data_IF_790990220622
#
_entry.id   IF_790990220622
#
_cell.length_a   1.000
_cell.length_b   1.000
_cell.length_c   1.000
_cell.angle_alpha   90.00
_cell.angle_beta   90.00
_cell.angle_gamma   90.00
#
_symmetry.space_group_name_H-M   'P 1'
#
loop_
_entity.id
_entity.type
_entity.pdbx_description
1 polymer ?
#
# COMPACT_ATOMS: atom_id res chain seq x y z
N UNK A 1 23.26 -65.75 -36.38
CA UNK A 1 24.21 -65.02 -35.50
C UNK A 1 25.49 -63.98 -36.21
N UNK A 2 24.61 -62.76 -36.55
CA UNK A 2 24.06 -61.80 -35.92
C UNK A 2 23.62 -60.58 -36.80
N UNK A 3 22.39 -60.32 -36.41
CA UNK A 3 21.51 -59.28 -37.27
C UNK A 3 21.59 -57.84 -37.32
N UNK A 4 22.82 -57.21 -37.53
CA UNK A 4 22.68 -55.73 -37.60
C UNK A 4 21.39 -55.65 -38.19
N UNK A 5 20.43 -55.12 -37.83
CA UNK A 5 19.43 -53.65 -38.43
C UNK A 5 20.03 -52.56 -38.44
N UNK A 6 20.29 -51.91 -39.95
CA UNK A 6 20.58 -50.58 -40.14
C UNK A 6 19.22 -49.90 -39.62
N UNK A 7 18.99 -49.07 -38.71
CA UNK A 7 17.77 -48.07 -39.01
C UNK A 7 17.83 -47.33 -39.60
N UNK A 8 16.59 -46.90 -40.93
CA UNK A 8 16.58 -46.20 -41.90
C UNK A 8 16.85 -44.82 -41.54
N UNK A 9 17.76 -44.17 -42.19
CA UNK A 9 17.78 -42.60 -41.88
C UNK A 9 16.99 -41.75 -41.60
N UNK A 10 16.00 -41.67 -42.22
CA UNK A 10 14.96 -40.98 -42.26
C UNK A 10 14.07 -41.04 -40.73
N UNK A 11 13.97 -42.57 -39.85
CA UNK A 11 13.54 -42.47 -38.35
C UNK A 11 14.45 -41.57 -37.61
N UNK A 12 15.90 -41.54 -37.59
CA UNK A 12 16.84 -40.77 -36.98
C UNK A 12 16.32 -39.66 -36.62
N UNK A 13 16.31 -38.59 -38.01
CA UNK A 13 16.13 -37.06 -38.13
C UNK A 13 14.30 -36.91 -37.33
N UNK A 14 13.56 -37.70 -37.40
CA UNK A 14 12.66 -37.74 -36.40
C UNK A 14 12.75 -37.53 -35.39
N UNK A 15 13.53 -38.46 -34.48
CA UNK A 15 13.99 -38.57 -32.88
C UNK A 15 14.55 -37.44 -32.74
N UNK A 16 15.33 -36.91 -33.56
CA UNK A 16 16.40 -35.67 -32.90
C UNK A 16 15.14 -34.39 -33.19
N UNK A 17 13.98 -34.00 -34.22
CA UNK A 17 13.33 -33.12 -34.40
C UNK A 17 12.45 -33.37 -32.78
N UNK A 18 11.87 -34.42 -32.14
CA UNK A 18 11.11 -34.31 -31.34
C UNK A 18 12.08 -33.72 -29.89
N UNK A 19 13.30 -34.55 -29.54
CA UNK A 19 13.81 -34.20 -29.11
C UNK A 19 13.87 -32.67 -28.44
N UNK A 20 14.49 -32.06 -29.75
CA UNK A 20 14.57 -30.74 -29.68
C UNK A 20 13.42 -29.16 -29.28
N UNK A 21 12.19 -29.99 -30.16
CA UNK A 21 11.02 -29.81 -29.34
C UNK A 21 10.78 -29.82 -27.56
N UNK A 22 11.45 -30.78 -27.38
CA UNK A 22 10.95 -31.02 -25.87
C UNK A 22 11.55 -30.47 -24.80
N UNK A 23 12.74 -29.95 -25.62
CA UNK A 23 14.26 -28.50 -24.71
C UNK A 23 13.56 -27.14 -25.26
N UNK A 24 12.96 -26.92 -26.27
CA UNK A 24 12.47 -25.59 -26.70
C UNK A 24 11.03 -25.39 -26.03
N UNK A 25 10.12 -26.20 -25.91
CA UNK A 25 9.30 -25.57 -24.85
C UNK A 25 8.99 -25.67 -23.53
N UNK A 26 10.23 -26.55 -23.35
CA UNK A 26 10.51 -26.11 -20.92
C UNK A 26 11.22 -24.63 -20.61
N UNK A 27 11.34 -23.69 -21.89
CA UNK A 27 11.63 -22.35 -21.41
C UNK A 27 10.55 -21.22 -21.35
N UNK A 28 9.33 -21.90 -20.95
CA UNK A 28 8.45 -21.32 -20.63
C UNK A 28 8.80 -20.24 -19.14
N UNK A 29 8.92 -18.97 -19.16
CA UNK A 29 9.35 -18.06 -18.27
C UNK A 29 8.03 -18.63 -17.53
N UNK A 30 7.93 -19.10 -16.68
CA UNK A 30 6.76 -19.37 -15.81
C UNK A 30 7.05 -17.92 -14.45
N UNK A 31 5.81 -16.71 -15.19
CA UNK A 31 6.17 -15.60 -14.51
C UNK A 31 5.50 -15.83 -12.89
N UNK A 32 6.62 -16.29 -11.97
CA UNK A 32 6.35 -16.44 -10.92
C UNK A 32 5.25 -15.35 -10.14
N UNK A 33 3.92 -15.88 -10.31
CA UNK A 33 3.30 -15.03 -9.19
C UNK A 33 3.37 -15.39 -7.92
N UNK A 34 3.71 -13.91 -7.41
CA UNK A 34 4.48 -14.41 -6.14
C UNK A 34 2.84 -14.45 -5.44
N UNK A 35 2.81 -15.33 -4.55
CA UNK A 35 1.68 -15.32 -3.40
C UNK A 35 1.69 -14.00 -2.42
N UNK A 36 0.84 -13.41 -1.90
CA UNK A 36 0.57 -12.66 -1.24
C UNK A 36 1.97 -12.19 -0.35
N UNK A 37 2.60 -11.39 -0.24
CA UNK A 37 4.11 -11.57 0.21
C UNK A 37 4.32 -11.35 1.51
N UNK A 38 3.13 -11.46 2.55
CA UNK A 38 2.94 -11.56 4.25
C UNK A 38 2.35 -13.05 3.81
N UNK A 39 1.62 -13.59 3.06
CA UNK A 39 0.42 -14.92 2.97
C UNK A 39 -0.49 -15.08 2.90
N UNK A 40 -1.46 -15.96 2.42
CA UNK A 40 -2.76 -15.69 2.48
C UNK A 40 -3.65 -15.22 2.59
N UNK A 41 -3.56 -14.69 4.37
CA UNK A 41 -4.74 -14.27 5.31
C UNK A 41 -4.48 -12.62 5.58
N UNK A 42 -3.51 -12.32 5.44
CA UNK A 42 -2.93 -10.81 5.32
C UNK A 42 -4.14 -9.91 5.51
N UNK A 43 -4.55 -8.74 5.90
CA UNK A 43 -5.18 -7.36 5.62
C UNK A 43 -3.79 -6.38 5.59
N UNK A 44 -3.48 -5.65 5.05
CA UNK A 44 -2.57 -4.82 5.09
C UNK A 44 -2.94 -3.23 4.87
N UNK A 45 -2.55 -1.93 6.06
CA UNK A 45 -2.92 -0.73 6.21
C UNK A 45 -1.97 -0.11 5.57
N UNK A 46 -2.33 0.83 4.66
CA UNK A 46 -1.08 2.27 4.43
C UNK A 46 -1.76 3.56 4.80
N UNK A 47 -1.36 4.13 5.66
CA UNK A 47 -1.98 5.32 5.44
C UNK A 47 -0.66 7.04 5.39
N UNK A 48 -1.16 8.11 4.10
CA UNK A 48 -0.13 9.03 4.28
C UNK A 48 -0.55 10.59 4.85
N UNK A 49 -0.16 10.50 5.48
CA UNK A 49 -0.91 11.70 6.51
C UNK A 49 0.00 13.14 5.77
N UNK A 50 -0.83 13.86 4.99
CA UNK A 50 -0.02 15.19 4.20
C UNK A 50 -1.22 16.81 4.90
N UNK A 51 -0.34 17.44 5.30
CA UNK A 51 -0.94 18.76 6.09
C UNK A 51 -0.16 20.03 4.76
N UNK A 52 -1.62 20.46 4.63
CA UNK A 52 -1.61 21.74 3.71
C UNK A 52 -1.46 22.66 4.62
N UNK A 53 -1.57 23.85 3.97
CA UNK A 53 -2.63 25.17 4.04
C UNK A 53 -3.74 25.20 4.19
N UNK A 54 -4.39 25.43 5.33
CA UNK A 54 -6.21 25.38 5.10
C UNK A 54 -6.77 23.90 5.33
N UNK A 55 -5.61 22.71 5.33
CA UNK A 55 -6.20 21.24 5.65
C UNK A 55 -4.80 20.03 5.82
N UNK A 56 -6.14 18.69 5.70
CA UNK A 56 -5.14 17.70 5.85
C UNK A 56 -5.88 17.12 4.98
N UNK A 57 -4.91 16.02 4.01
CA UNK A 57 -5.40 14.36 3.05
C UNK A 57 -4.53 13.84 3.86
N UNK A 58 -5.26 12.61 3.68
CA UNK A 58 -4.98 11.25 4.13
C UNK A 58 -4.97 10.38 2.91
N UNK A 59 -3.78 9.53 2.41
CA UNK A 59 -4.09 8.47 1.22
C UNK A 59 -4.21 7.45 2.30
N UNK A 60 -5.38 6.73 1.57
CA UNK A 60 -5.64 5.80 2.63
C UNK A 60 -5.46 4.38 1.91
N UNK A 61 -4.66 3.14 2.01
CA UNK A 61 -5.13 2.36 1.17
C UNK A 61 -5.05 0.62 2.32
N UNK A 62 -5.86 0.13 1.28
CA UNK A 62 -6.20 -1.30 2.36
C UNK A 62 -5.62 -2.14 0.95
N UNK A 63 -4.93 -3.50 1.31
CA UNK A 63 -4.55 -4.53 0.61
C UNK A 63 -4.86 -5.84 1.28
N UNK A 64 -5.60 -6.64 0.66
CA UNK A 64 -6.31 -8.05 1.50
C UNK A 64 -5.35 -9.01 0.37
N UNK A 65 -4.85 -10.18 0.94
CA UNK A 65 -4.68 -11.24 0.67
C UNK A 65 -5.72 -11.98 -0.13
N UNK A 66 -5.70 -13.26 -0.29
CA UNK A 66 -6.62 -14.35 -1.12
C UNK A 66 -7.63 -14.62 0.09
N UNK A 67 -7.46 -15.11 0.71
CA UNK A 67 -8.80 -15.47 1.62
C UNK A 67 -9.33 -14.45 2.40
N UNK A 68 -8.85 -13.70 2.90
CA UNK A 68 -9.81 -11.90 2.86
C UNK A 68 -10.49 -11.72 1.26
N UNK A 69 -9.93 -11.77 0.72
CA UNK A 69 -10.57 -11.68 -0.88
C UNK A 69 -11.85 -12.08 -1.18
N UNK A 70 -11.55 -13.60 -0.95
CA UNK A 70 -12.46 -14.60 -1.43
C UNK A 70 -13.62 -13.92 -0.36
N UNK A 71 -13.37 -14.03 1.49
CA UNK A 71 -14.38 -13.28 1.69
C UNK A 71 -15.25 -12.37 1.34
N UNK A 72 -14.69 -11.58 1.34
CA UNK A 72 -15.27 -9.85 0.92
C UNK A 72 -16.00 -10.04 -0.64
N UNK A 73 -15.24 -11.03 -1.34
CA UNK A 73 -15.93 -11.06 -2.71
C UNK A 73 -17.76 -12.03 -2.85
N UNK A 74 -17.70 -12.54 -1.31
CA UNK A 74 -19.31 -13.27 -1.39
C UNK A 74 -20.30 -11.92 -1.11
N UNK A 75 -19.49 -11.28 -0.14
CA UNK A 75 -20.29 -9.83 -0.04
C UNK A 75 -20.39 -8.98 -1.29
N UNK A 76 -19.77 -9.11 -1.95
CA UNK A 76 -19.62 -8.03 -3.48
C UNK A 76 -20.44 -9.17 -4.41
N UNK A 77 -20.42 -10.11 -4.55
CA UNK A 77 -21.37 -10.99 -5.49
C UNK A 77 -23.27 -11.12 -4.97
N UNK A 78 -24.04 -10.54 -5.41
CA UNK A 78 -25.26 -9.65 -4.76
C UNK A 78 -25.96 -10.82 -5.73
N UNK A 79 -25.84 -10.76 -7.18
CA UNK A 79 -26.00 -11.34 -7.76
C UNK A 79 -26.20 -13.20 -7.93
N UNK A 80 -25.51 -13.69 -7.01
CA UNK A 80 -24.81 -14.95 -6.50
C UNK A 80 -24.48 -15.62 -7.90
N UNK A 81 -24.19 -15.54 -8.98
CA UNK A 81 -23.34 -15.86 -10.28
C UNK A 81 -21.65 -16.40 -9.95
N UNK A 82 -21.10 -16.46 -8.79
CA UNK A 82 -19.67 -16.73 -8.22
C UNK A 82 -18.54 -15.78 -9.21
N UNK A 83 -18.81 -14.89 -9.54
CA UNK A 83 -18.15 -13.50 -9.74
C UNK A 83 -18.35 -12.57 -9.28
N UNK A 84 -17.62 -11.36 -9.29
CA UNK A 84 -18.20 -10.33 -8.63
C UNK A 84 -17.51 -9.01 -10.14
N UNK A 85 -18.72 -8.65 -10.60
CA UNK A 85 -18.60 -7.46 -11.44
C UNK A 85 -18.15 -6.21 -11.06
N UNK A 86 -17.78 -5.30 -12.10
CA UNK A 86 -17.51 -3.95 -11.67
C UNK A 86 -18.26 -3.18 -11.14
N UNK A 87 -19.48 -2.98 -11.20
CA UNK A 87 -20.82 -2.50 -10.82
C UNK A 87 -21.03 -3.31 -9.52
N UNK A 88 -21.08 -4.37 -8.72
CA UNK A 88 -21.20 -4.99 -8.24
C UNK A 88 -19.99 -4.67 -6.75
N UNK A 89 -18.58 -4.30 -7.08
CA UNK A 89 -17.46 -3.84 -6.41
C UNK A 89 -17.53 -2.52 -6.41
N UNK A 90 -18.21 -1.62 -7.15
CA UNK A 90 -18.51 -0.42 -7.06
C UNK A 90 -19.63 0.00 -6.03
N UNK A 91 -20.80 -0.52 -5.94
CA UNK A 91 -22.12 -0.83 -4.89
C UNK A 91 -21.48 -1.11 -3.75
N UNK A 92 -20.62 -2.34 -3.41
CA UNK A 92 -19.62 -2.69 -1.93
C UNK A 92 -18.35 -1.54 -1.75
N UNK A 93 -17.93 -0.84 -2.53
CA UNK A 93 -17.20 0.48 -2.53
C UNK A 93 -18.11 1.38 -1.66
N UNK A 94 -19.37 1.81 -2.23
CA UNK A 94 -19.99 2.94 -1.77
C UNK A 94 -20.43 2.74 0.29
N UNK A 95 -20.18 1.62 0.14
CA UNK A 95 -20.36 0.82 1.56
C UNK A 95 -19.35 0.97 2.83
N UNK A 96 -18.20 0.68 1.70
CA UNK A 96 -17.17 -0.19 2.79
C UNK A 96 -16.08 1.12 2.91
N UNK A 97 -16.31 2.41 2.16
CA UNK A 97 -15.55 3.67 1.98
C UNK A 97 -16.12 4.44 3.19
N UNK A 98 -17.41 4.30 3.46
CA UNK A 98 -17.76 5.29 4.86
C UNK A 98 -17.31 4.66 5.98
N UNK A 99 -17.20 3.14 6.26
CA UNK A 99 -16.94 2.71 7.35
C UNK A 99 -15.34 2.51 7.61
N UNK A 100 -14.51 2.26 6.88
CA UNK A 100 -12.92 2.83 6.77
C UNK A 100 -13.09 4.56 7.56
N UNK A 101 -13.12 5.24 6.67
CA UNK A 101 -13.78 6.51 6.96
C UNK A 101 -13.48 6.40 8.40
N UNK A 102 -14.57 6.06 9.53
CA UNK A 102 -15.11 5.72 10.77
C UNK A 102 -13.85 5.53 11.52
N UNK A 103 -13.00 4.76 10.91
CA UNK A 103 -12.06 3.94 11.67
C UNK A 103 -10.87 4.77 11.54
N UNK A 104 -10.91 5.87 11.34
CA UNK A 104 -9.69 7.29 10.73
C UNK A 104 -9.99 8.28 11.62
N UNK A 105 -9.16 7.99 12.65
CA UNK A 105 -9.43 9.31 13.75
C UNK A 105 -8.10 10.08 13.71
N UNK A 106 -8.44 11.64 13.26
CA UNK A 106 -7.40 12.53 13.33
C UNK A 106 -7.58 13.59 14.26
N UNK A 107 -6.57 14.20 14.73
CA UNK A 107 -6.85 15.14 16.10
C UNK A 107 -5.36 16.41 15.80
N UNK A 108 -5.90 17.46 15.60
CA UNK A 108 -4.91 19.00 15.70
C UNK A 108 -5.26 19.32 17.38
N UNK A 109 -4.14 19.57 18.09
CA UNK A 109 -4.58 20.24 19.63
C UNK A 109 -5.64 19.83 20.27
N UNK A 110 -5.85 18.60 20.35
CA UNK A 110 -6.70 17.26 20.95
C UNK A 110 -8.30 17.75 20.61
N UNK A 111 -7.99 18.44 19.42
CA UNK A 111 -9.87 18.84 18.79
C UNK A 111 -10.04 17.39 17.35
N UNK A 112 -11.23 17.02 17.47
CA UNK A 112 -11.09 16.60 16.35
C UNK A 112 -11.47 17.09 14.69
N UNK A 113 -10.52 16.51 13.84
CA UNK A 113 -10.68 17.46 12.07
C UNK A 113 -11.21 15.95 11.93
N UNK A 114 -12.76 16.81 11.61
CA UNK A 114 -13.85 16.07 10.58
C UNK A 114 -13.42 15.63 9.28
N UNK A 115 -13.48 14.36 9.01
CA UNK A 115 -12.89 13.97 7.39
C UNK A 115 -13.88 13.66 6.62
N UNK A 116 -13.77 13.96 5.59
CA UNK A 116 -14.99 13.41 4.16
C UNK A 116 -14.06 12.99 3.14
N UNK A 117 -14.58 11.96 2.57
CA UNK A 117 -13.87 11.55 1.30
C UNK A 117 -13.58 11.99 0.10
N UNK A 118 -12.71 12.27 -0.58
CA UNK A 118 -12.66 13.36 -1.75
C UNK A 118 -12.57 12.16 -2.73
N UNK A 119 -11.89 11.16 -2.78
CA UNK A 119 -11.96 9.94 -3.68
C UNK A 119 -11.86 8.50 -3.21
N UNK A 120 -12.26 7.36 -4.11
CA UNK A 120 -12.57 6.08 -3.41
C UNK A 120 -12.24 5.26 -4.95
N UNK A 121 -11.55 4.13 -4.61
CA UNK A 121 -11.16 2.97 -5.86
C UNK A 121 -11.29 1.83 -5.47
N UNK A 122 -11.90 0.71 -6.12
CA UNK A 122 -11.45 -0.76 -5.76
C UNK A 122 -11.03 -1.49 -6.86
N UNK A 123 -10.24 -2.81 -6.78
CA UNK A 123 -9.66 -3.25 -7.72
C UNK A 123 -9.32 -5.01 -6.95
N UNK A 124 -9.19 -5.47 -7.49
CA UNK A 124 -8.97 -7.10 -7.78
C UNK A 124 -8.14 -7.29 -8.30
N UNK A 125 -6.83 -7.70 -7.90
CA UNK A 125 -5.58 -7.72 -8.82
C UNK A 125 -5.40 -9.31 -8.62
N UNK A 126 -4.82 -10.13 -9.98
CA UNK A 126 -4.62 -11.42 -9.61
C UNK A 126 -3.73 -11.74 -8.66
N UNK A 127 -3.73 -12.70 -7.95
CA UNK A 127 -3.36 -13.54 -6.91
C UNK A 127 -2.36 -14.44 -7.53
N UNK A 128 -2.20 -15.34 -6.15
CA UNK A 128 -1.20 -16.86 -6.61
C UNK A 128 -2.71 -17.79 -6.94
N UNK A 129 -2.18 -18.70 -7.86
CA UNK A 129 -3.15 -20.01 -8.08
C UNK A 129 -4.62 -19.27 -8.80
N UNK A 130 -4.77 -18.81 -9.51
CA UNK A 130 -5.81 -18.08 -10.13
C UNK A 130 -6.91 -17.12 -8.86
N UNK A 131 -6.67 -17.23 -7.69
CA UNK A 131 -6.98 -16.23 -6.89
C UNK A 131 -7.29 -14.68 -7.02
N UNK A 132 -8.07 -13.69 -6.60
CA UNK A 132 -8.18 -12.20 -6.48
C UNK A 132 -7.49 -11.70 -5.24
N UNK A 133 -6.33 -10.81 -5.07
CA UNK A 133 -6.56 -10.57 -4.07
C UNK A 133 -7.53 -8.97 -4.65
N UNK A 134 -7.71 -8.08 -3.06
CA UNK A 134 -8.67 -6.92 -3.10
C UNK A 134 -7.96 -5.60 -2.69
N UNK A 135 -7.97 -4.75 -3.04
CA UNK A 135 -6.76 -3.60 -3.20
C UNK A 135 -8.05 -2.35 -2.99
N UNK A 136 -8.30 -1.55 -1.75
CA UNK A 136 -9.05 -0.22 -1.75
C UNK A 136 -8.31 0.94 -1.58
N UNK A 137 -8.53 1.42 -2.30
CA UNK A 137 -7.92 3.18 -1.98
C UNK A 137 -9.09 4.19 -1.93
N UNK A 138 -8.59 5.16 -1.12
CA UNK A 138 -9.52 6.38 -0.56
C UNK A 138 -8.34 7.53 -0.27
N UNK A 139 -8.79 8.72 -0.74
CA UNK A 139 -8.54 9.97 -0.43
C UNK A 139 -9.46 10.60 0.43
N UNK A 140 -8.82 10.94 1.59
CA UNK A 140 -9.62 11.31 2.74
C UNK A 140 -9.05 13.26 2.89
N UNK A 141 -10.12 14.10 3.25
CA UNK A 141 -9.79 15.55 3.33
C UNK A 141 -10.20 15.59 4.54
N UNK A 142 -9.74 16.86 5.02
CA UNK A 142 -10.25 17.42 6.56
C UNK A 142 -9.84 18.93 6.42
N UNK A 143 -10.49 19.85 7.29
CA UNK A 143 -9.57 21.53 6.77
C UNK A 143 -9.61 21.62 8.57
N UNK A 144 -8.53 22.20 8.39
CA UNK A 144 -7.05 22.32 9.75
C UNK A 144 -8.00 23.93 9.97
N UNK A 145 -9.01 24.91 11.31
CA UNK A 145 -8.78 25.67 11.40
C UNK A 145 -7.53 26.60 11.82
N UNK A 146 -7.07 27.68 11.13
CA UNK A 146 -6.01 27.90 11.24
C UNK A 146 -6.42 29.01 12.10
N UNK A 147 -5.27 29.32 13.45
CA UNK A 147 -5.59 30.72 13.94
C UNK A 147 -4.61 31.65 12.85
N UNK A 148 -5.39 32.74 12.87
CA UNK A 148 -4.79 33.80 12.03
C UNK A 148 -3.46 34.57 12.90
N UNK A 149 -2.83 34.11 13.91
CA UNK A 149 -1.89 34.46 14.58
C UNK A 149 -0.43 33.53 14.33
N UNK A 150 0.61 34.15 13.55
CA UNK A 150 1.57 33.89 12.83
C UNK A 150 2.37 32.67 14.62
N UNK A 151 3.09 32.12 13.27
CA UNK A 151 4.05 31.00 14.17
C UNK A 151 3.55 29.95 14.83
N UNK A 152 1.60 29.51 15.12
CA UNK A 152 1.86 28.85 15.90
C UNK A 152 2.06 27.13 15.84
N UNK A 153 2.51 27.17 16.80
CA UNK A 153 2.76 25.26 16.70
C UNK A 153 1.48 24.16 17.20
N UNK A 154 1.25 23.28 16.25
CA UNK A 154 0.12 22.66 16.46
C UNK A 154 0.85 21.00 16.58
N UNK A 155 0.33 20.33 17.52
CA UNK A 155 0.22 19.03 17.40
C UNK A 155 -1.27 17.94 16.56
N UNK A 156 -0.06 17.41 16.02
CA UNK A 156 -1.57 16.46 15.20
C UNK A 156 -1.39 15.28 15.52
N UNK A 157 -2.08 14.20 15.76
CA UNK A 157 -2.43 12.94 16.23
C UNK A 157 -2.93 11.88 15.02
N UNK A 158 -2.69 11.17 14.40
CA UNK A 158 -3.49 10.49 13.71
C UNK A 158 -3.52 9.13 14.19
N UNK A 159 -4.54 8.35 14.65
CA UNK A 159 -4.68 6.96 14.91
C UNK A 159 -5.75 6.12 13.66
N UNK A 160 -5.29 4.48 13.28
CA UNK A 160 -6.18 3.90 12.24
C UNK A 160 -6.13 2.92 13.76
N UNK A 161 -7.91 2.76 13.54
CA UNK A 161 -8.36 1.57 14.02
C UNK A 161 -9.35 0.64 13.38
N UNK A 162 -9.21 0.80 11.94
CA UNK A 162 -9.33 -0.58 10.91
C UNK A 162 -8.98 -1.74 11.29
N UNK A 163 -9.47 -2.75 10.84
CA UNK A 163 -9.15 -4.27 11.30
C UNK A 163 -7.84 -4.49 12.27
N UNK A 164 -7.76 -3.82 13.30
CA UNK A 164 -7.31 -4.48 14.63
C UNK A 164 -6.62 -5.97 14.78
N UNK A 165 -7.60 -6.56 14.59
CA UNK A 165 -7.90 -7.91 14.94
C UNK A 165 -7.34 -8.82 13.80
N UNK A 166 -6.74 -7.98 12.91
CA UNK A 166 -5.97 -8.61 11.19
C UNK A 166 -4.72 -8.63 11.71
N UNK A 167 -4.26 -9.70 11.10
CA UNK A 167 -2.69 -10.10 10.96
C UNK A 167 -2.15 -8.88 9.50
N UNK A 168 -1.19 -8.44 9.53
CA UNK A 168 -0.50 -8.13 8.31
C UNK A 168 0.44 -6.96 8.91
N UNK A 169 0.84 -5.70 7.33
CA UNK A 169 1.37 -4.35 7.22
C UNK A 169 0.54 -3.79 7.58
N UNK A 170 1.15 -2.62 8.54
CA UNK A 170 0.70 -1.38 9.00
C UNK A 170 2.01 -0.27 8.80
N UNK A 171 1.39 0.69 7.76
CA UNK A 171 2.43 1.63 7.66
C UNK A 171 1.57 3.06 8.14
N UNK A 172 2.43 3.56 8.34
CA UNK A 172 2.34 5.30 8.44
C UNK A 172 3.11 6.13 8.04
N UNK A 173 2.78 7.28 7.88
CA UNK A 173 3.86 8.01 6.77
C UNK A 173 3.00 9.69 7.20
N UNK A 174 4.33 10.30 6.94
CA UNK A 174 3.77 11.82 7.25
C UNK A 174 4.53 12.08 6.61
N UNK A 175 3.90 13.20 5.55
CA UNK A 175 4.12 14.34 4.49
C UNK A 175 4.33 16.06 4.73
N UNK A 176 4.90 16.56 4.58
CA UNK A 176 4.71 17.97 5.08
C UNK A 176 4.31 18.71 3.23
N UNK A 177 3.63 19.58 3.22
CA UNK A 177 3.49 20.17 1.78
C UNK A 177 4.23 21.32 1.94
N UNK A 178 4.70 22.14 0.51
CA UNK A 178 5.50 22.94 0.75
C UNK A 178 4.76 24.51 1.68
N UNK A 179 6.43 24.90 2.52
CA UNK A 179 6.14 25.97 3.63
C UNK A 179 5.45 25.24 4.89
N UNK A 180 5.18 23.76 4.90
CA UNK A 180 4.85 23.30 6.29
C UNK A 180 6.12 22.56 6.80
N UNK A 181 6.51 22.45 8.11
CA UNK A 181 7.71 22.05 8.85
C UNK A 181 6.98 20.68 9.60
N UNK A 182 7.30 19.45 9.56
CA UNK A 182 7.25 18.82 10.91
C UNK A 182 8.50 18.55 11.83
N UNK A 183 8.48 18.34 12.81
CA UNK A 183 8.96 17.74 13.88
C UNK A 183 8.42 16.80 14.97
N UNK A 184 9.10 16.17 15.92
CA UNK A 184 8.81 15.93 17.20
C UNK A 184 7.44 14.91 16.26
N UNK A 185 8.52 13.60 15.38
CA UNK A 185 7.27 13.24 15.01
C UNK A 185 7.75 11.38 15.35
N UNK A 186 6.47 10.63 15.68
CA UNK A 186 6.80 9.19 15.91
C UNK A 186 6.73 8.80 14.51
N UNK A 187 6.32 9.27 13.17
CA UNK A 187 5.87 8.49 12.31
C UNK A 187 7.39 9.28 11.37
N UNK A 188 7.75 8.07 10.29
CA UNK A 188 8.68 8.93 9.58
C UNK A 188 8.40 9.77 7.73
N UNK A 189 8.99 10.12 7.27
CA UNK A 189 8.76 11.30 6.37
C UNK A 189 8.75 10.30 4.59
N UNK A 190 9.06 9.13 5.45
CA UNK A 190 9.01 8.19 3.92
C UNK A 190 8.75 6.38 4.20
N UNK A 191 8.07 6.42 3.44
CA UNK A 191 7.60 4.77 3.06
C UNK A 191 8.57 3.69 2.70
N UNK A 192 8.26 2.59 3.44
CA UNK A 192 9.10 1.54 2.76
C UNK A 192 8.19 1.02 1.64
N UNK A 193 7.27 0.63 1.52
CA UNK A 193 6.45 0.36 0.51
C UNK A 193 6.17 1.07 -0.52
N UNK A 194 6.46 0.76 -1.77
CA UNK A 194 5.22 1.55 -2.71
C UNK A 194 3.74 1.42 -2.57
N UNK A 195 2.80 2.34 -1.29
CA UNK A 195 1.44 2.73 -0.60
C UNK A 195 1.09 0.29 -0.87
N UNK A 196 2.07 -0.41 -0.17
CA UNK A 196 1.35 -1.78 -0.48
C UNK A 196 1.33 -2.55 -1.44
N UNK A 197 2.09 -1.77 -2.56
CA UNK A 197 2.15 -2.67 -4.03
C UNK A 197 4.12 -3.19 -4.20
N UNK A 198 4.37 -2.94 -3.37
CA UNK A 198 5.38 -3.77 -3.17
C UNK A 198 6.18 -3.43 -1.71
N UNK A 199 7.07 -4.98 -1.34
CA UNK A 199 7.20 -4.96 -0.16
C UNK A 199 9.11 -4.87 0.42
N UNK A 200 9.38 -4.84 0.84
CA UNK A 200 10.77 -4.77 1.62
C UNK A 200 11.39 -6.42 1.73
N UNK A 201 11.93 -7.21 1.09
CA UNK A 201 11.89 -8.65 1.43
C UNK A 201 12.55 -8.85 2.73
N UNK A 202 13.17 -7.95 3.40
CA UNK A 202 14.32 -8.43 4.33
C UNK A 202 12.52 -8.42 5.89
N UNK A 203 12.02 -6.93 5.23
CA UNK A 203 11.05 -7.00 6.59
C UNK A 203 9.77 -8.02 6.92
N UNK A 204 9.54 -8.81 5.63
CA UNK A 204 8.27 -10.26 5.41
C UNK A 204 8.53 -10.74 6.62
N UNK A 205 9.25 -11.11 7.84
CA UNK A 205 9.49 -11.49 8.89
C UNK A 205 8.84 -11.14 9.92
N UNK A 206 8.87 -9.86 9.76
CA UNK A 206 8.70 -8.30 11.08
C UNK A 206 7.90 -7.28 10.37
N UNK A 207 6.71 -7.73 9.87
CA UNK A 207 5.64 -6.69 9.15
C UNK A 207 5.70 -5.63 9.97
N UNK A 208 5.80 -4.09 9.43
CA UNK A 208 5.74 -3.15 10.18
C UNK A 208 3.83 -2.89 10.64
N UNK A 209 3.73 -2.39 12.11
CA UNK A 209 2.74 -2.45 13.03
C UNK A 209 2.07 -1.16 13.34
N UNK A 210 2.31 -0.41 12.54
CA UNK A 210 1.76 1.18 13.02
C UNK A 210 0.30 1.44 13.15
N UNK A 211 0.03 1.90 14.23
CA UNK A 211 -1.44 2.16 14.66
C UNK A 211 -1.90 3.69 14.42
N UNK A 212 -0.39 4.55 15.10
CA UNK A 212 -0.93 5.51 16.07
C UNK A 212 0.60 6.44 15.07
N UNK A 213 0.42 7.76 14.64
CA UNK A 213 1.11 9.06 14.90
C UNK A 213 0.83 9.81 15.43
N UNK A 214 2.42 10.64 16.11
CA UNK A 214 1.70 11.76 16.59
C UNK A 214 3.29 12.79 15.94
N UNK A 215 3.10 13.98 15.79
CA UNK A 215 3.87 14.89 15.20
C UNK A 215 3.76 16.43 16.16
N UNK A 216 4.78 17.29 15.34
CA UNK A 216 4.33 18.48 15.51
C UNK A 216 4.40 19.44 14.51
N UNK A 217 3.98 20.45 13.94
CA UNK A 217 3.58 21.15 13.12
C UNK A 217 3.77 22.52 13.21
N UNK A 218 4.38 23.48 11.76
CA UNK A 218 4.58 24.71 12.11
C UNK A 218 4.12 25.06 10.73
N UNK A 219 3.70 26.32 10.56
CA UNK A 219 4.23 27.20 8.78
C UNK A 219 5.59 27.93 9.02
N UNK A 220 6.38 27.55 8.25
CA UNK A 220 8.13 27.93 8.49
C UNK A 220 8.99 27.23 8.98
N UNK A 221 9.61 27.51 9.84
CA UNK A 221 10.75 27.19 10.42
C UNK A 221 10.48 25.96 11.43
N UNK A 222 11.54 25.26 11.87
CA UNK A 222 11.28 24.23 12.89
C UNK A 222 11.32 24.94 14.39
N UNK A 223 11.12 24.79 15.19
CA UNK A 223 11.47 25.52 16.42
C UNK A 223 13.05 25.28 16.66
N UNK A 224 13.33 26.21 17.82
CA UNK A 224 15.01 25.81 18.39
C UNK A 224 14.78 24.36 19.01
N UNK A 225 15.47 23.74 19.07
CA UNK A 225 15.40 22.37 19.74
C UNK A 225 14.52 21.38 19.81
N UNK A 226 13.95 21.38 18.80
CA UNK A 226 12.84 20.32 17.86
C UNK A 226 13.40 18.77 17.03
N UNK A 227 12.98 18.49 17.13
CA UNK A 227 13.61 16.78 16.31
C UNK A 227 12.86 17.05 15.50
N UNK A 228 14.13 17.41 13.94
CA UNK A 228 13.61 17.14 12.56
C UNK A 228 12.84 15.60 12.31
N UNK A 229 12.23 15.86 11.21
CA UNK A 229 11.33 14.80 10.60
C UNK A 229 12.90 13.78 10.08
N UNK A 230 12.51 12.61 10.27
CA UNK A 230 13.42 11.72 9.85
C UNK A 230 12.68 10.27 8.76
N UNK A 231 13.34 10.22 7.92
CA UNK A 231 13.46 9.04 6.80
C UNK A 231 13.01 7.75 7.45
N UNK A 232 12.39 7.22 6.64
CA UNK A 232 12.52 5.27 7.67
C UNK A 232 14.17 5.14 7.39
N UNK A 233 15.04 5.61 6.46
CA UNK A 233 16.52 5.34 6.75
C UNK A 233 17.47 6.16 7.52
N UNK A 234 16.78 7.03 8.35
CA UNK A 234 17.06 7.66 9.43
C UNK A 234 17.84 9.27 8.79
N UNK A 235 17.99 9.84 7.48
CA UNK A 235 18.15 10.69 6.96
C UNK A 235 16.83 12.04 7.22
N UNK A 236 17.63 13.12 7.36
CA UNK A 236 16.84 14.41 8.04
C UNK A 236 15.71 14.47 6.25
N UNK A 237 14.38 14.56 6.63
CA UNK A 237 13.32 14.74 5.17
C UNK A 237 13.55 15.78 4.59
N UNK A 238 13.95 16.60 4.93
CA UNK A 238 14.33 17.57 4.23
C UNK A 238 15.69 17.59 3.40
N UNK A 239 16.75 16.80 3.72
CA UNK A 239 17.83 16.53 2.96
C UNK A 239 18.05 16.08 1.21
N UNK A 240 16.72 15.04 1.09
CA UNK A 240 16.15 13.94 0.15
C UNK A 240 15.75 14.76 -0.95
N UNK A 241 15.13 16.33 -0.50
CA UNK A 241 14.58 17.40 -1.60
C UNK A 241 16.04 17.93 -2.15
N UNK A 242 16.81 18.34 -1.80
CA UNK A 242 17.99 19.38 -1.82
C UNK A 242 19.21 18.57 -2.79
N UNK A 243 19.54 17.02 -2.77
CA UNK A 243 19.93 16.26 -3.85
C UNK A 243 19.23 16.14 -4.76
N UNK A 244 18.33 16.01 -5.37
CA UNK A 244 17.24 15.74 -6.44
C UNK A 244 17.86 17.47 -6.96
N UNK A 245 17.52 18.79 -6.42
CA UNK A 245 17.86 19.88 -7.32
C UNK A 245 19.40 20.06 -7.98
N UNK A 246 20.36 19.50 -7.01
CA UNK A 246 21.30 19.48 -7.16
C UNK A 246 21.63 18.41 -8.46
N UNK A 247 21.38 17.65 -9.14
CA UNK A 247 21.53 17.35 -10.63
C UNK A 247 20.99 17.78 -11.76
N UNK A 248 20.18 18.75 -11.66
CA UNK A 248 19.99 19.47 -12.78
C UNK A 248 20.65 20.57 -13.03
#
# INVERSE_FOLDING_TARGET
MAFFKILPRRRALKLLSALVWLVACGWGTSAVVVAHPLGNFTVNNFARVRVEAGGVRVRYVVDMAEIPTFQESQAMDENKDGSVSNEEAAVYLERLAPRLLEGIVLTSDGARIPLSIAAKTISMPKGTGGLQTLRIECDFVGIIAEDAGAVATHRLRFEDTNYRERIGWREIVVEPAPGISFFDSSAFGSAVTDELKTYPEDMLAAPLDERTAELSWTRGAVPSGAVALRTRNGQSAGQTRDRFAELI
#
